data_IF_325756530048
#
_entry.id   IF_325756530048
#
_cell.length_a   1.000
_cell.length_b   1.000
_cell.length_c   1.000
_cell.angle_alpha   90.00
_cell.angle_beta   90.00
_cell.angle_gamma   90.00
#
_symmetry.space_group_name_H-M   'P 1'
#
loop_
_entity.id
_entity.type
_entity.pdbx_description
1 polymer ?
#
# COMPACT_ATOMS: atom_id res chain seq x y z
N UNK A 1 -3.87 -23.55 30.92
CA UNK A 1 -5.28 -22.98 31.79
C UNK A 1 -5.62 -21.66 31.35
N UNK A 2 -5.19 -21.12 30.61
CA UNK A 2 -5.24 -19.37 30.33
C UNK A 2 -6.43 -19.36 29.02
N UNK A 3 -6.44 -20.98 28.44
CA UNK A 3 -7.29 -20.82 27.00
C UNK A 3 -9.03 -20.98 27.74
N UNK A 4 -9.41 -20.92 28.58
CA UNK A 4 -10.71 -21.37 29.01
C UNK A 4 -11.24 -19.69 29.30
N UNK A 5 -10.27 -18.53 29.49
CA UNK A 5 -10.54 -17.19 30.01
C UNK A 5 -10.82 -16.48 28.90
N UNK A 6 -9.58 -16.64 27.58
CA UNK A 6 -9.26 -15.71 27.01
C UNK A 6 -10.41 -16.29 25.23
N UNK A 7 -10.85 -15.36 25.36
CA UNK A 7 -11.93 -15.41 23.62
C UNK A 7 -10.90 -15.15 22.90
N UNK A 8 -10.38 -16.09 21.97
CA UNK A 8 -9.24 -15.98 20.92
C UNK A 8 -9.68 -15.45 20.07
N UNK A 9 -9.61 -14.31 19.78
CA UNK A 9 -10.25 -13.46 18.52
C UNK A 9 -9.28 -13.79 17.29
N UNK A 10 -9.94 -14.38 16.40
CA UNK A 10 -9.63 -14.96 15.16
C UNK A 10 -9.59 -13.96 14.11
N UNK A 11 -9.99 -12.69 14.04
CA UNK A 11 -10.11 -11.62 13.29
C UNK A 11 -8.62 -11.01 13.10
N UNK A 12 -8.13 -10.79 13.85
CA UNK A 12 -7.01 -10.04 13.68
C UNK A 12 -5.76 -10.84 12.63
N UNK A 13 -5.82 -12.65 12.97
CA UNK A 13 -4.99 -13.04 12.18
C UNK A 13 -5.30 -13.15 11.23
N UNK A 14 -6.60 -13.51 10.75
CA UNK A 14 -7.01 -13.55 9.66
C UNK A 14 -6.85 -12.39 8.75
N UNK A 15 -7.28 -11.22 8.77
CA UNK A 15 -7.19 -9.76 8.50
C UNK A 15 -5.12 -9.34 8.18
N UNK A 16 -4.60 -10.10 9.15
CA UNK A 16 -2.90 -9.80 9.07
C UNK A 16 -2.78 -10.10 7.77
N UNK A 17 -2.71 -11.99 7.51
CA UNK A 17 -2.65 -12.38 6.33
C UNK A 17 -3.37 -11.63 5.40
N UNK A 18 -4.20 -11.37 5.56
CA UNK A 18 -5.19 -10.03 3.98
C UNK A 18 -4.07 -8.85 4.18
N UNK A 19 -3.52 -8.27 5.34
CA UNK A 19 -3.41 -7.00 4.66
C UNK A 19 -2.01 -7.07 4.36
N UNK A 20 -0.96 -8.45 4.43
CA UNK A 20 -0.03 -8.52 4.15
C UNK A 20 0.34 -8.96 2.92
N UNK A 21 -0.91 -9.82 2.15
CA UNK A 21 -0.49 -10.26 1.14
C UNK A 21 -0.92 -8.34 0.14
N UNK A 22 -1.93 -8.04 0.49
CA UNK A 22 -2.39 -6.91 0.11
C UNK A 22 -1.51 -5.67 -0.22
N UNK A 23 -0.67 -5.41 0.81
CA UNK A 23 0.11 -4.49 1.14
C UNK A 23 1.44 -5.50 0.16
N UNK A 24 1.92 -6.08 0.16
CA UNK A 24 2.82 -6.54 -0.24
C UNK A 24 2.35 -7.01 -2.42
N UNK A 25 1.33 -7.15 -3.01
CA UNK A 25 0.90 -6.70 -3.81
C UNK A 25 0.78 -5.61 -4.55
N UNK A 26 0.35 -4.74 -3.47
CA UNK A 26 0.97 -3.25 -3.79
C UNK A 26 2.20 -2.54 -4.01
N UNK A 27 3.26 -3.27 -3.21
CA UNK A 27 4.79 -2.58 -3.26
C UNK A 27 5.24 -3.63 -4.58
N UNK A 28 4.56 -4.55 -4.97
CA UNK A 28 5.24 -5.06 -6.25
C UNK A 28 5.09 -4.61 -7.42
N UNK A 29 3.34 -4.03 -7.43
CA UNK A 29 2.62 -3.93 -8.27
C UNK A 29 3.38 -2.26 -8.53
N UNK A 30 4.38 -1.37 -7.06
CA UNK A 30 5.08 0.00 -7.84
C UNK A 30 5.93 -0.50 -8.39
N UNK A 31 7.01 -1.68 -7.68
CA UNK A 31 8.03 -1.69 -8.22
C UNK A 31 7.82 -2.36 -9.60
N UNK A 32 7.04 -3.24 -10.33
CA UNK A 32 6.86 -3.24 -11.68
C UNK A 32 6.47 -1.82 -12.06
N UNK A 33 6.15 -0.84 -12.68
CA UNK A 33 5.64 0.41 -12.72
C UNK A 33 6.89 0.49 -12.91
N UNK A 34 8.07 0.96 -11.78
CA UNK A 34 8.92 1.49 -11.59
C UNK A 34 10.17 0.69 -12.55
N UNK A 35 10.23 -0.63 -13.03
CA UNK A 35 10.97 -1.10 -13.93
C UNK A 35 10.47 -1.00 -15.33
N UNK A 36 9.36 -0.38 -15.17
CA UNK A 36 9.08 -0.33 -16.83
C UNK A 36 9.14 1.04 -17.18
N UNK A 37 10.05 1.86 -16.82
CA UNK A 37 10.33 3.05 -16.81
C UNK A 37 11.63 3.67 -17.47
N UNK A 38 12.19 2.28 -16.83
CA UNK A 38 14.10 1.97 -16.69
C UNK A 38 14.42 0.89 -17.12
N UNK A 39 15.29 0.99 -18.18
CA UNK A 39 15.87 -0.36 -18.71
C UNK A 39 17.38 -0.52 -17.28
N UNK A 40 17.71 0.37 -17.08
CA UNK A 40 18.76 0.24 -15.53
C UNK A 40 17.68 -0.16 -14.49
N UNK A 41 18.43 -1.26 -13.92
CA UNK A 41 17.69 -2.27 -12.83
C UNK A 41 18.23 -1.34 -11.88
N UNK A 42 19.14 -0.72 -11.55
CA UNK A 42 19.63 0.33 -10.13
C UNK A 42 18.69 1.96 -10.24
N UNK A 43 18.45 1.86 -11.35
CA UNK A 43 17.63 3.36 -11.25
C UNK A 43 16.22 2.57 -10.96
N UNK A 44 15.89 1.65 -11.26
CA UNK A 44 14.43 1.39 -11.42
C UNK A 44 14.35 0.52 -9.56
N UNK A 45 15.23 0.17 -8.86
CA UNK A 45 15.02 -0.05 -7.31
C UNK A 45 15.26 1.77 -6.68
N UNK A 46 15.98 2.50 -6.74
CA UNK A 46 15.87 3.86 -6.03
C UNK A 46 14.27 4.32 -6.52
N UNK A 47 13.66 4.62 -7.69
CA UNK A 47 12.90 4.76 -8.28
C UNK A 47 11.29 4.32 -7.57
N UNK A 48 11.19 2.84 -7.24
CA UNK A 48 10.26 2.06 -6.79
C UNK A 48 10.66 2.26 -5.22
N UNK A 49 11.61 2.35 -4.64
CA UNK A 49 11.96 2.88 -3.28
C UNK A 49 11.46 4.11 -2.65
N UNK A 50 11.89 4.93 -3.34
CA UNK A 50 11.04 6.65 -3.59
C UNK A 50 9.82 6.28 -3.19
N UNK A 51 9.53 6.00 -4.49
CA UNK A 51 7.64 5.70 -4.55
C UNK A 51 6.75 5.26 -3.15
N UNK A 52 7.56 4.30 -2.98
CA UNK A 52 6.72 3.59 -1.53
C UNK A 52 7.40 4.21 -0.11
N UNK A 53 8.31 4.69 -0.27
CA UNK A 53 8.99 5.71 1.01
C UNK A 53 8.14 6.94 1.22
N UNK A 54 7.61 7.47 0.23
CA UNK A 54 7.07 8.46 -0.58
C UNK A 54 5.73 8.09 0.43
N UNK A 55 5.21 7.37 -0.20
CA UNK A 55 3.88 6.88 0.32
C UNK A 55 3.50 6.52 2.10
N UNK A 56 4.49 6.08 2.46
CA UNK A 56 4.91 5.88 3.60
C UNK A 56 5.10 6.95 4.69
N UNK A 57 5.78 7.88 4.32
CA UNK A 57 5.93 9.49 5.00
C UNK A 57 4.77 10.31 4.77
N UNK A 58 3.78 10.23 3.98
CA UNK A 58 2.12 10.64 4.02
C UNK A 58 1.54 10.52 5.34
N UNK A 59 1.76 9.44 5.81
CA UNK A 59 1.29 9.41 6.88
C UNK A 59 1.84 9.92 8.16
N UNK A 60 2.90 9.94 8.12
CA UNK A 60 3.86 11.10 9.36
C UNK A 60 3.23 12.81 8.62
N UNK A 61 3.55 13.13 7.23
CA UNK A 61 2.88 14.16 7.19
C UNK A 61 1.49 14.84 7.68
N UNK A 62 0.39 13.46 7.29
CA UNK A 62 -0.63 14.07 7.81
C UNK A 62 -0.82 14.27 9.62
N UNK A 63 -0.14 13.43 10.02
CA UNK A 63 0.07 13.47 11.53
C UNK A 63 0.52 14.91 11.74
N UNK A 64 1.55 15.18 11.36
CA UNK A 64 2.29 16.55 11.15
C UNK A 64 1.02 17.95 11.29
N UNK A 65 0.73 17.83 10.05
CA UNK A 65 -0.73 18.51 9.46
C UNK A 65 -1.71 18.61 10.57
N UNK A 66 -1.92 17.54 11.59
CA UNK A 66 -3.02 17.70 11.82
C UNK A 66 -4.61 17.41 11.73
N UNK A 67 -5.69 17.98 12.62
CA UNK A 67 -6.73 17.33 12.04
C UNK A 67 -7.70 18.87 10.95
N UNK A 68 -6.91 18.90 10.17
CA UNK A 68 -7.46 19.60 8.72
C UNK A 68 -7.98 18.75 7.80
N UNK A 69 -8.56 18.99 6.84
CA UNK A 69 -9.14 18.36 5.50
C UNK A 69 -7.75 17.86 4.88
N UNK A 70 -6.46 18.56 4.53
CA UNK A 70 -5.21 18.18 4.29
C UNK A 70 -4.76 16.69 5.01
N UNK A 71 -4.81 17.33 6.24
CA UNK A 71 -3.79 15.96 7.20
C UNK A 71 -4.47 14.72 6.97
N UNK A 72 -5.98 14.57 6.76
CA UNK A 72 -6.64 13.82 6.55
C UNK A 72 -6.68 13.01 5.18
N UNK A 73 -6.47 13.46 4.18
CA UNK A 73 -6.27 13.27 2.82
C UNK A 73 -5.16 12.97 2.35
N UNK A 74 -3.96 13.29 3.36
CA UNK A 74 -2.13 12.56 3.38
C UNK A 74 -2.07 11.30 3.94
N UNK A 75 -3.44 11.36 5.03
CA UNK A 75 -2.95 10.33 6.23
C UNK A 75 -3.50 8.96 5.29
N UNK A 76 -4.95 9.25 4.57
CA UNK A 76 -5.63 8.35 4.31
C UNK A 76 -4.72 7.91 2.70
N UNK A 77 -4.11 8.55 2.30
CA UNK A 77 -2.80 8.17 1.21
C UNK A 77 -1.94 7.31 1.42
N UNK A 78 -1.30 7.69 2.81
CA UNK A 78 -0.48 6.39 3.05
C UNK A 78 -1.49 4.98 3.18
N UNK A 79 0.06 4.13 2.68
CA UNK A 79 -0.84 2.34 3.28
C UNK A 79 -0.57 2.13 5.13
N UNK A 80 0.24 2.92 5.56
CA UNK A 80 0.15 2.64 6.85
C UNK A 80 -1.14 2.50 7.78
N UNK A 81 -2.20 3.30 7.30
CA UNK A 81 -3.24 3.30 8.44
C UNK A 81 -4.00 2.39 7.76
N UNK A 82 -4.13 1.97 6.92
CA UNK A 82 -4.92 1.12 5.71
C UNK A 82 -4.60 -0.46 6.72
N UNK A 83 -3.25 -0.48 6.91
CA UNK A 83 -2.31 -1.94 7.04
C UNK A 83 -3.14 -1.80 8.46
N UNK A 84 -2.66 -0.73 9.66
CA UNK A 84 -2.78 -0.84 11.27
C UNK A 84 -4.33 -1.25 11.37
N UNK A 85 -5.49 -0.71 10.78
CA UNK A 85 -6.63 -1.11 10.80
C UNK A 85 -6.80 -2.78 10.50
N UNK A 86 -6.29 -2.74 9.78
CA UNK A 86 -6.54 -4.39 9.51
C UNK A 86 -5.69 -5.30 10.20
N UNK A 87 -4.80 -4.86 10.82
CA UNK A 87 -4.33 -5.94 11.45
C UNK A 87 -4.47 -5.76 13.31
N UNK A 88 -5.16 -4.89 13.13
CA UNK A 88 -6.23 -5.20 14.24
C UNK A 88 -7.62 -5.64 14.74
N UNK A 89 -7.52 -6.37 13.21
CA UNK A 89 -8.70 -7.01 13.08
C UNK A 89 -10.24 -6.17 12.76
N UNK A 90 -9.60 -4.93 12.27
CA UNK A 90 -11.21 -3.84 11.93
C UNK A 90 -11.39 -3.84 10.61
N UNK A 91 -12.09 -5.03 9.88
CA UNK A 91 -12.50 -5.25 8.61
C UNK A 91 -13.26 -4.16 7.90
N UNK A 92 -12.77 -3.16 7.36
CA UNK A 92 -13.38 -1.96 6.28
C UNK A 92 -13.33 -2.54 4.47
N UNK A 93 -14.16 -1.96 3.70
CA UNK A 93 -14.51 -2.52 2.28
C UNK A 93 -13.20 -1.30 2.07
N UNK A 94 -13.19 0.11 2.78
CA UNK A 94 -12.90 1.43 2.28
C UNK A 94 -10.71 0.60 2.04
N UNK A 95 -10.48 -0.25 3.15
CA UNK A 95 -8.96 -0.36 3.09
C UNK A 95 -8.87 -1.48 2.02
N UNK A 96 -9.55 -2.40 2.13
CA UNK A 96 -9.44 -2.73 0.42
C UNK A 96 -9.67 -2.57 -0.58
N UNK A 97 -10.43 -1.82 -0.90
CA UNK A 97 -10.70 -0.94 -2.12
C UNK A 97 -9.43 -0.28 -2.18
N UNK A 98 -8.88 0.63 -1.33
CA UNK A 98 -7.40 1.09 -1.15
C UNK A 98 -6.23 0.84 -2.05
N UNK A 99 -6.40 -0.66 -1.60
CA UNK A 99 -5.26 -1.72 -2.27
C UNK A 99 -5.60 -1.93 -3.22
N UNK A 100 -6.83 -2.62 -3.83
CA UNK A 100 -7.30 -3.03 -4.90
C UNK A 100 -7.08 -2.08 -6.55
N UNK A 101 -7.47 -0.94 -5.72
CA UNK A 101 -7.46 0.38 -6.52
C UNK A 101 -6.20 0.66 -6.59
N UNK A 102 -5.40 0.94 -5.87
CA UNK A 102 -3.95 1.39 -5.89
C UNK A 102 -2.68 -0.23 -6.70
N UNK A 103 -3.39 -1.06 -6.52
CA UNK A 103 -3.00 -2.05 -7.74
C UNK A 103 -3.24 -2.42 -9.04
N UNK A 104 -4.37 -1.84 -9.57
CA UNK A 104 -4.91 -2.23 -10.66
C UNK A 104 -4.63 -0.65 -11.48
N UNK A 105 -4.49 0.55 -10.84
CA UNK A 105 -4.03 1.93 -11.18
C UNK A 105 -2.13 1.10 -11.47
N UNK A 106 -1.32 1.44 -10.62
CA UNK A 106 0.05 1.08 -10.64
C UNK A 106 -0.09 -0.18 -11.78
N UNK A 107 -0.31 -1.55 -11.54
CA UNK A 107 -0.49 -2.34 -13.19
C UNK A 107 -0.84 -1.82 -14.62
N UNK A 108 -1.87 -0.86 -14.79
CA UNK A 108 -2.32 -0.26 -15.46
C UNK A 108 -0.97 0.92 -16.10
N UNK A 109 -0.40 1.77 -15.15
CA UNK A 109 0.12 2.69 -15.36
C UNK A 109 1.42 1.66 -15.78
N UNK A 110 1.98 0.51 -15.47
CA UNK A 110 2.82 -0.60 -16.10
C UNK A 110 2.70 -0.52 -17.27
N UNK A 111 1.81 -1.20 -17.62
CA UNK A 111 1.50 -1.70 -18.82
C UNK A 111 1.38 -0.53 -20.04
N UNK A 112 1.25 0.84 -19.43
CA UNK A 112 0.63 2.11 -20.26
C UNK A 112 3.04 2.43 -20.70
N UNK A 113 2.98 2.08 -19.89
CA UNK A 113 4.75 2.21 -20.01
C UNK A 113 5.47 1.15 -21.11
N UNK A 114 5.02 0.26 -20.59
CA UNK A 114 5.31 -0.61 -21.64
C UNK A 114 4.94 -0.52 -22.80
N UNK A 115 3.93 -0.10 -23.76
CA UNK A 115 3.53 -0.14 -24.79
C UNK A 115 4.07 1.39 -25.32
N UNK A 116 4.41 2.54 -24.77
CA UNK A 116 4.58 3.49 -25.13
C UNK A 116 6.25 3.31 -25.44
N UNK A 117 7.18 2.63 -25.09
CA UNK A 117 8.15 1.70 -25.22
C UNK A 117 8.40 1.05 -26.86
N UNK A 118 7.25 0.42 -26.99
CA UNK A 118 7.06 -0.15 -28.00
C UNK A 118 6.76 0.32 -29.55
N UNK A 119 6.30 1.89 -28.86
CA UNK A 119 5.95 2.25 -30.30
C UNK A 119 6.85 3.73 -30.31
N UNK A 120 8.09 3.94 -29.88
CA UNK A 120 9.15 4.51 -30.19
C UNK A 120 10.11 3.41 -30.81
#
# INVERSE_FOLDING_TARGET
TLSAYATFDWRPIYLGYVALFLQGALLISIGLFASALTENQIIAAFLSFGCILGLWMLGALGGIVGDTTIGHILSYLSFSEHYERLIRGLFNLKDILYYISGIAFMWFAAHQAVDAYRWK
#
